data_IF_217496208116
#
_entry.id   IF_217496208116
#
_cell.length_a   1.000
_cell.length_b   1.000
_cell.length_c   1.000
_cell.angle_alpha   90.00
_cell.angle_beta   90.00
_cell.angle_gamma   90.00
#
_symmetry.space_group_name_H-M   'P 1'
#
loop_
_entity.id
_entity.type
_entity.pdbx_description
1 polymer ?
#
# COMPACT_ATOMS: atom_id res chain seq x y z
N UNK A 1 15.12 4.56 22.09
CA UNK A 1 13.67 4.72 22.29
C UNK A 1 12.67 3.72 21.43
N UNK A 2 13.36 3.87 20.03
CA UNK A 2 12.45 3.15 18.99
C UNK A 2 12.19 1.27 19.36
N UNK A 3 13.48 1.18 19.12
CA UNK A 3 13.60 -0.47 19.83
C UNK A 3 13.33 -0.97 21.17
N UNK A 4 12.86 0.11 22.33
CA UNK A 4 11.96 -0.63 23.19
C UNK A 4 10.59 -0.80 23.18
N UNK A 5 9.93 0.53 22.32
CA UNK A 5 8.84 0.52 21.95
C UNK A 5 7.75 -0.34 21.20
N UNK A 6 8.79 -1.45 20.52
CA UNK A 6 8.23 -2.95 20.01
C UNK A 6 7.78 -3.49 21.24
N UNK A 7 8.33 -4.04 22.19
CA UNK A 7 8.33 -4.61 23.72
C UNK A 7 7.09 -3.87 24.27
N UNK A 8 6.83 -2.60 24.30
CA UNK A 8 5.86 -2.01 24.98
C UNK A 8 4.56 -2.02 24.27
N UNK A 9 4.50 -1.96 22.78
CA UNK A 9 3.29 -2.72 22.34
C UNK A 9 2.91 -3.84 22.34
N UNK A 10 4.11 -4.85 22.45
CA UNK A 10 4.20 -6.53 22.40
C UNK A 10 3.27 -6.66 23.43
N UNK A 11 3.80 -6.30 24.28
CA UNK A 11 3.26 -6.55 26.15
C UNK A 11 1.52 -5.44 26.00
N UNK A 12 1.48 -4.52 25.69
CA UNK A 12 0.06 -3.96 25.80
C UNK A 12 -0.93 -4.94 25.20
N UNK A 13 -0.38 -4.90 23.73
CA UNK A 13 -1.50 -5.11 22.93
C UNK A 13 -2.26 -6.85 23.30
N UNK A 14 -1.41 -7.63 23.94
CA UNK A 14 -1.83 -9.09 24.27
C UNK A 14 -2.43 -8.52 25.49
N UNK A 15 -2.17 -7.48 26.64
CA UNK A 15 -2.87 -7.25 27.39
C UNK A 15 -4.35 -6.76 27.04
N UNK A 16 -4.45 -6.48 25.95
CA UNK A 16 -5.71 -5.96 25.51
C UNK A 16 -6.30 -7.11 24.62
N UNK A 17 -6.23 -8.15 24.63
CA UNK A 17 -6.74 -9.47 23.88
C UNK A 17 -6.27 -9.88 22.58
N UNK A 18 -5.44 -8.65 21.91
CA UNK A 18 -4.85 -8.73 21.10
C UNK A 18 -4.02 -9.85 20.48
N UNK A 19 -4.12 -11.06 20.04
CA UNK A 19 -3.24 -11.75 19.87
C UNK A 19 -2.04 -12.16 19.44
N UNK A 20 -0.85 -12.22 20.25
CA UNK A 20 0.50 -12.00 19.94
C UNK A 20 1.40 -13.28 19.03
N UNK A 21 1.46 -13.84 18.40
CA UNK A 21 2.21 -15.44 18.01
C UNK A 21 3.39 -14.86 16.98
N UNK A 22 4.22 -15.78 17.41
CA UNK A 22 5.78 -15.47 16.67
C UNK A 22 5.63 -17.17 15.81
N UNK A 23 6.30 -16.86 14.95
CA UNK A 23 7.30 -17.92 14.22
C UNK A 23 8.84 -17.48 13.42
N UNK A 24 9.14 -18.27 14.32
CA UNK A 24 10.61 -18.41 14.15
C UNK A 24 11.18 -19.17 13.58
N UNK A 25 11.38 -18.21 11.95
CA UNK A 25 12.14 -18.73 10.79
C UNK A 25 13.43 -18.19 10.27
N UNK A 26 14.48 -18.26 11.71
CA UNK A 26 15.69 -17.86 11.60
C UNK A 26 16.35 -16.85 12.72
N UNK A 27 17.39 -16.49 12.90
CA UNK A 27 17.97 -15.91 14.01
C UNK A 27 17.52 -14.63 15.20
N UNK A 28 17.07 -15.15 16.26
CA UNK A 28 16.47 -13.95 17.15
C UNK A 28 17.28 -13.61 18.29
N UNK A 29 18.16 -13.08 18.22
CA UNK A 29 19.42 -12.48 18.83
C UNK A 29 19.46 -11.40 19.94
N UNK A 30 19.81 -11.50 21.11
CA UNK A 30 20.03 -10.01 21.98
C UNK A 30 18.20 -9.63 22.23
N UNK A 31 18.02 -8.23 22.07
CA UNK A 31 16.51 -7.70 21.89
C UNK A 31 15.80 -8.40 21.32
N UNK A 32 16.13 -9.32 19.85
CA UNK A 32 15.10 -9.87 19.06
C UNK A 32 14.89 -11.24 19.41
N UNK A 33 15.11 -11.79 20.43
CA UNK A 33 14.50 -12.95 21.64
C UNK A 33 13.91 -12.04 22.36
N UNK A 34 13.02 -10.93 22.81
CA UNK A 34 12.25 -10.75 23.57
C UNK A 34 11.20 -11.07 22.37
N UNK A 35 10.89 -10.78 21.16
CA UNK A 35 9.57 -11.09 20.42
C UNK A 35 9.01 -12.26 20.69
N UNK A 36 10.01 -13.51 20.07
CA UNK A 36 9.14 -14.41 20.23
C UNK A 36 9.13 -15.18 22.12
N UNK A 37 9.62 -14.50 23.12
CA UNK A 37 9.98 -14.88 24.66
C UNK A 37 8.55 -13.86 24.96
N UNK A 38 8.13 -12.84 24.24
CA UNK A 38 6.99 -12.50 24.60
C UNK A 38 5.48 -12.55 23.71
N UNK A 39 5.50 -13.43 23.17
CA UNK A 39 4.36 -13.39 22.31
C UNK A 39 3.61 -14.65 22.62
N UNK A 40 2.27 -14.15 22.92
CA UNK A 40 1.37 -15.41 23.25
C UNK A 40 1.64 -16.80 23.26
N UNK A 41 2.30 -16.88 21.89
CA UNK A 41 2.29 -18.16 21.36
C UNK A 41 3.27 -18.64 20.53
N UNK A 42 4.40 -19.29 20.27
CA UNK A 42 5.58 -18.90 19.55
C UNK A 42 5.46 -19.93 19.31
N UNK A 43 6.46 -20.44 17.38
CA UNK A 43 6.85 -21.64 16.94
C UNK A 43 8.18 -21.67 15.86
N UNK A 44 8.52 -22.47 16.62
CA UNK A 44 9.86 -22.42 15.61
C UNK A 44 10.46 -23.56 15.48
N UNK A 45 11.27 -22.99 14.20
CA UNK A 45 11.93 -24.04 12.92
C UNK A 45 12.99 -24.45 13.45
N UNK A 46 12.74 -25.93 13.17
CA UNK A 46 13.88 -27.23 13.26
C UNK A 46 15.50 -26.74 12.19
N UNK A 47 16.58 -26.68 12.94
CA UNK A 47 17.99 -26.22 12.31
C UNK A 47 18.05 -25.13 11.44
N UNK A 48 17.21 -23.81 12.27
CA UNK A 48 17.12 -22.43 11.43
C UNK A 48 16.44 -21.83 11.99
N UNK A 49 15.41 -21.67 13.14
CA UNK A 49 15.09 -20.45 14.07
C UNK A 49 15.52 -20.85 15.27
N UNK A 50 16.38 -20.15 15.87
CA UNK A 50 17.18 -19.88 17.01
C UNK A 50 16.88 -18.61 18.04
N UNK A 51 16.89 -18.86 19.35
CA UNK A 51 16.82 -17.99 20.26
C UNK A 51 17.46 -18.31 21.37
N UNK A 52 18.18 -16.82 21.19
CA UNK A 52 18.95 -16.16 22.57
C UNK A 52 19.51 -15.19 22.74
N UNK A 53 19.78 -14.82 24.18
CA UNK A 53 19.98 -13.02 24.49
C UNK A 53 21.61 -12.69 24.12
N UNK A 54 22.71 -13.89 23.91
CA UNK A 54 23.62 -13.71 23.32
C UNK A 54 24.22 -15.26 22.82
N UNK A 55 24.28 -14.43 21.33
CA UNK A 55 24.47 -15.67 19.96
C UNK A 55 26.09 -16.43 20.90
N UNK A 56 26.56 -17.42 19.93
CA UNK A 56 27.92 -18.45 20.35
C UNK A 56 29.17 -17.48 20.28
N UNK A 57 29.47 -16.32 20.10
CA UNK A 57 30.75 -15.73 19.61
C UNK A 57 30.56 -14.49 21.52
N UNK A 58 29.45 -14.47 21.43
CA UNK A 58 29.48 -13.91 23.02
C UNK A 58 29.55 -14.31 23.76
N UNK A 59 28.99 -15.78 24.23
CA UNK A 59 28.88 -16.20 25.06
C UNK A 59 30.72 -17.54 25.04
N UNK A 60 31.57 -17.34 23.99
CA UNK A 60 32.41 -17.80 24.03
C UNK A 60 33.41 -16.62 24.88
N UNK A 61 33.08 -15.54 24.39
CA UNK A 61 33.93 -14.26 24.81
C UNK A 61 33.63 -14.32 26.20
N UNK A 62 32.27 -14.22 26.86
CA UNK A 62 32.61 -14.02 28.92
C UNK A 62 32.34 -15.29 29.44
N UNK A 63 32.12 -16.36 29.12
CA UNK A 63 32.35 -17.63 29.52
C UNK A 63 33.32 -18.65 28.87
N UNK A 64 33.96 -18.51 28.01
CA UNK A 64 35.20 -19.57 27.20
C UNK A 64 34.47 -20.79 26.57
N UNK A 65 32.70 -20.38 27.11
CA UNK A 65 32.13 -21.86 26.50
C UNK A 65 32.01 -21.89 24.96
N UNK A 66 32.16 -22.82 24.37
CA UNK A 66 32.52 -23.34 22.88
C UNK A 66 30.97 -23.88 22.30
N UNK A 67 30.21 -23.57 21.68
CA UNK A 67 28.62 -24.29 21.85
C UNK A 67 28.21 -23.86 20.60
N UNK A 68 27.10 -24.36 19.46
CA UNK A 68 26.68 -23.99 18.04
C UNK A 68 25.69 -23.24 18.56
N UNK A 69 24.60 -22.39 17.44
CA UNK A 69 23.87 -21.68 17.87
C UNK A 69 22.65 -22.70 18.36
N UNK A 70 22.20 -24.06 17.66
CA UNK A 70 21.44 -25.09 17.41
C UNK A 70 21.37 -25.99 19.18
N UNK A 71 22.78 -25.81 20.16
CA UNK A 71 23.03 -26.64 21.07
C UNK A 71 22.75 -25.28 21.77
N UNK A 72 22.49 -23.93 21.68
CA UNK A 72 22.55 -22.63 22.43
C UNK A 72 21.07 -22.28 23.08
N UNK A 73 20.34 -22.28 21.56
CA UNK A 73 19.29 -21.80 21.53
C UNK A 73 18.67 -22.20 20.06
N UNK A 74 18.86 -23.25 19.48
CA UNK A 74 17.58 -23.88 18.84
C UNK A 74 16.35 -24.11 19.19
N UNK A 75 15.64 -25.24 18.09
CA UNK A 75 14.22 -25.70 18.06
C UNK A 75 14.32 -26.35 19.23
N UNK A 76 15.13 -27.52 19.24
CA UNK A 76 15.51 -28.67 20.64
C UNK A 76 15.37 -28.48 22.14
N UNK A 77 16.14 -27.24 22.24
CA UNK A 77 16.08 -26.68 23.29
C UNK A 77 14.91 -25.64 23.66
N UNK A 78 14.69 -25.17 23.05
CA UNK A 78 13.50 -24.20 23.24
C UNK A 78 11.95 -24.92 23.42
N UNK A 79 11.70 -26.20 22.57
CA UNK A 79 10.62 -26.53 22.61
C UNK A 79 10.16 -27.32 23.63
N UNK A 80 11.60 -28.67 23.95
CA UNK A 80 11.98 -29.58 25.02
C UNK A 80 12.37 -29.36 26.37
N UNK A 81 12.98 -27.72 26.74
CA UNK A 81 14.01 -27.98 28.08
C UNK A 81 13.36 -26.72 28.42
N UNK A 82 13.63 -25.26 27.41
CA UNK A 82 13.17 -23.86 28.29
C UNK A 82 11.59 -23.73 28.36
N UNK A 83 11.35 -24.28 27.19
CA UNK A 83 9.64 -24.26 27.35
C UNK A 83 9.65 -22.82 26.42
N UNK A 84 10.53 -22.14 25.81
CA UNK A 84 10.02 -20.36 25.20
C UNK A 84 9.24 -20.92 23.93
N UNK A 85 9.27 -21.52 23.36
CA UNK A 85 8.35 -22.45 22.16
C UNK A 85 7.69 -23.44 22.53
N UNK A 86 6.34 -22.99 22.02
CA UNK A 86 5.49 -24.05 22.92
C UNK A 86 4.65 -25.43 21.28
N UNK A 87 5.65 -24.82 19.75
CA UNK A 87 5.23 -25.56 18.77
C UNK A 87 7.02 -25.62 17.68
N UNK A 88 6.87 -26.99 17.57
CA UNK A 88 8.35 -27.40 16.63
C UNK A 88 7.76 -27.65 15.17
N UNK A 89 8.13 -27.03 14.23
CA UNK A 89 8.37 -26.90 13.15
C UNK A 89 9.13 -27.19 11.90
N UNK A 90 8.78 -28.69 11.51
CA UNK A 90 10.38 -29.39 10.80
C UNK A 90 10.30 -28.26 9.73
N UNK A 91 9.75 -27.40 8.87
CA UNK A 91 10.08 -26.49 8.10
C UNK A 91 9.72 -25.31 7.97
N UNK A 92 9.65 -24.31 6.99
CA UNK A 92 8.86 -23.14 7.25
C UNK A 92 7.23 -23.22 6.95
N UNK A 93 6.84 -24.30 5.80
CA UNK A 93 5.83 -24.73 5.16
C UNK A 93 4.58 -25.60 6.47
N UNK A 94 5.29 -26.05 7.08
CA UNK A 94 4.83 -26.28 8.31
C UNK A 94 4.86 -25.45 9.17
N UNK A 95 5.52 -24.69 9.92
CA UNK A 95 5.28 -23.93 10.47
C UNK A 95 4.25 -22.39 10.26
N UNK A 96 4.17 -22.17 9.14
CA UNK A 96 3.42 -21.51 8.44
C UNK A 96 1.59 -22.37 8.87
N UNK A 97 1.64 -23.70 8.71
CA UNK A 97 0.42 -24.49 8.89
C UNK A 97 0.01 -24.14 10.06
N UNK A 98 0.92 -24.52 11.44
CA UNK A 98 0.84 -24.26 12.51
C UNK A 98 0.37 -23.07 13.06
N UNK A 99 1.13 -22.29 12.62
CA UNK A 99 0.46 -20.35 12.76
C UNK A 99 -1.06 -20.41 12.43
N UNK A 100 -1.33 -20.64 11.04
CA UNK A 100 -2.82 -20.77 10.63
C UNK A 100 -4.00 -21.54 11.55
N UNK A 101 -3.27 -22.50 12.45
CA UNK A 101 -4.29 -23.83 12.88
C UNK A 101 -3.99 -22.66 14.27
N UNK A 102 -2.95 -21.98 14.93
CA UNK A 102 -3.49 -21.26 16.40
C UNK A 102 -4.47 -20.05 15.75
N UNK A 103 -4.39 -19.51 14.94
CA UNK A 103 -5.15 -18.39 14.46
C UNK A 103 -6.65 -19.04 14.10
N UNK A 104 -7.18 -19.97 13.56
CA UNK A 104 -8.29 -20.84 14.14
C UNK A 104 -8.97 -20.88 14.91
N UNK A 105 -7.96 -21.46 16.36
CA UNK A 105 -8.57 -21.64 17.36
C UNK A 105 -8.69 -20.74 18.61
N UNK A 106 -8.57 -19.07 17.99
CA UNK A 106 -8.35 -17.97 18.43
C UNK A 106 -9.67 -17.50 19.02
N UNK A 107 -10.98 -18.45 18.83
CA UNK A 107 -11.90 -18.12 19.06
C UNK A 107 -12.80 -16.43 18.77
N UNK A 108 -12.14 -15.72 17.89
CA UNK A 108 -12.39 -14.65 17.66
C UNK A 108 -13.51 -14.76 16.25
N UNK A 109 -14.57 -14.21 17.09
CA UNK A 109 -15.65 -13.96 16.32
C UNK A 109 -15.36 -12.06 15.22
N UNK A 110 -15.69 -12.46 14.05
CA UNK A 110 -16.01 -10.98 13.26
C UNK A 110 -16.77 -10.51 13.21
N UNK A 111 -16.99 -9.16 14.33
CA UNK A 111 -18.08 -8.39 13.80
C UNK A 111 -17.70 -7.55 13.28
N UNK A 112 -18.48 -7.53 11.63
CA UNK A 112 -18.51 -6.63 10.88
C UNK A 112 -19.69 -5.51 11.00
N UNK A 113 -19.90 -4.37 10.88
CA UNK A 113 -20.79 -3.33 11.05
C UNK A 113 -21.12 -2.88 9.56
N UNK A 114 -21.35 -3.61 8.78
CA UNK A 114 -21.34 -3.74 7.37
C UNK A 114 -22.05 -4.51 6.41
N UNK A 115 -23.51 -4.29 6.09
CA UNK A 115 -24.30 -5.08 5.20
C UNK A 115 -23.28 -5.78 4.16
N UNK A 116 -23.44 -7.06 4.09
CA UNK A 116 -22.86 -7.87 2.67
C UNK A 116 -23.61 -8.22 2.08
N UNK A 117 -23.40 -8.34 0.63
CA UNK A 117 -24.12 -8.93 -0.31
C UNK A 117 -23.45 -10.37 -0.61
N UNK A 118 -23.80 -11.05 -1.21
CA UNK A 118 -23.78 -12.31 -1.51
C UNK A 118 -22.97 -12.02 -2.74
N UNK A 119 -21.63 -12.59 -2.46
CA UNK A 119 -20.80 -12.50 -3.96
C UNK A 119 -20.63 -13.25 -4.92
N UNK A 120 -20.14 -13.05 -5.76
CA UNK A 120 -20.90 -12.62 -7.94
C UNK A 120 -19.53 -12.66 -8.27
N UNK A 121 -19.11 -13.78 -9.09
CA UNK A 121 -17.59 -13.71 -9.75
C UNK A 121 -18.13 -12.64 -10.93
N UNK A 122 -17.14 -11.73 -11.65
CA UNK A 122 -16.84 -10.69 -12.66
C UNK A 122 -17.33 -11.71 -13.85
N UNK A 123 -18.22 -10.81 -14.76
CA UNK A 123 -18.43 -11.82 -16.01
C UNK A 123 -17.07 -11.32 -17.28
N UNK A 124 -15.96 -10.84 -16.77
CA UNK A 124 -14.94 -10.37 -17.35
C UNK A 124 -13.68 -10.98 -16.50
N UNK A 125 -12.97 -11.88 -17.19
CA UNK A 125 -11.92 -12.24 -16.73
C UNK A 125 -10.57 -11.77 -16.40
N UNK A 126 -10.40 -11.85 -15.02
CA UNK A 126 -8.96 -10.72 -14.79
C UNK A 126 -7.71 -10.86 -15.05
N UNK A 127 -7.66 -12.03 -15.80
CA UNK A 127 -6.45 -12.73 -16.95
C UNK A 127 -6.15 -11.12 -18.04
N UNK A 128 -7.92 -11.07 -18.54
CA UNK A 128 -7.88 -10.01 -19.93
C UNK A 128 -6.74 -8.65 -19.18
N UNK A 129 -6.42 -8.31 -17.67
CA UNK A 129 -6.17 -7.03 -16.97
C UNK A 129 -4.47 -6.60 -17.69
N UNK A 130 -3.96 -7.77 -18.19
CA UNK A 130 -2.24 -7.93 -18.36
C UNK A 130 -2.60 -7.62 -20.05
N UNK A 131 -3.56 -7.75 -21.00
CA UNK A 131 -4.02 -7.14 -22.09
C UNK A 131 -4.49 -5.59 -22.43
N UNK A 132 -5.30 -5.35 -21.23
CA UNK A 132 -5.89 -4.15 -21.50
C UNK A 132 -4.92 -2.88 -20.68
N UNK A 133 -3.96 -3.05 -19.54
CA UNK A 133 -3.28 -2.12 -18.96
C UNK A 133 -1.54 -1.85 -19.55
N UNK A 134 -1.57 -1.08 -20.72
CA UNK A 134 -0.36 -1.22 -20.87
C UNK A 134 0.77 -0.68 -20.57
N UNK A 135 2.04 -1.58 -20.50
CA UNK A 135 3.28 -1.53 -19.63
C UNK A 135 3.61 -0.12 -19.96
N UNK A 136 3.70 0.73 -21.28
CA UNK A 136 3.70 2.20 -21.46
C UNK A 136 3.08 3.21 -21.13
N UNK A 137 3.19 3.55 -19.67
CA UNK A 137 2.16 4.42 -19.52
C UNK A 137 1.59 6.01 -19.81
N UNK A 138 2.46 5.95 -21.23
CA UNK A 138 2.12 7.27 -22.19
C UNK A 138 0.49 6.54 -22.60
N UNK A 139 0.44 5.55 -22.45
CA UNK A 139 -1.06 4.94 -23.26
C UNK A 139 -2.08 5.14 -22.54
N UNK A 140 -3.34 5.86 -22.65
CA UNK A 140 -4.58 5.44 -21.52
C UNK A 140 -5.27 4.40 -22.27
N UNK A 141 -6.17 4.07 -21.02
CA UNK A 141 -7.26 2.86 -21.26
C UNK A 141 -8.12 3.15 -20.44
N UNK A 142 -9.41 3.01 -20.33
CA UNK A 142 -10.48 3.44 -19.86
C UNK A 142 -10.37 2.12 -18.23
N UNK A 143 -10.47 2.95 -16.97
CA UNK A 143 -10.56 2.21 -16.14
C UNK A 143 -11.40 1.77 -15.50
N UNK A 144 -12.69 1.99 -16.32
CA UNK A 144 -14.32 0.98 -16.10
C UNK A 144 -13.70 -0.30 -16.48
N UNK A 145 -13.25 -0.84 -17.26
CA UNK A 145 -12.33 -1.99 -18.13
C UNK A 145 -11.65 -2.39 -16.76
N UNK A 146 -10.99 -1.86 -16.01
CA UNK A 146 -10.26 -2.75 -14.71
C UNK A 146 -11.45 -2.43 -13.67
N UNK A 147 -12.08 -2.21 -13.25
CA UNK A 147 -13.23 -2.06 -12.08
C UNK A 147 -14.38 -3.21 -12.98
N UNK A 148 -14.40 -3.76 -14.00
CA UNK A 148 -15.39 -4.65 -14.62
C UNK A 148 -14.88 -5.67 -14.02
N UNK A 149 -13.94 -6.03 -13.84
CA UNK A 149 -13.06 -7.53 -13.53
C UNK A 149 -12.60 -7.50 -12.62
N UNK A 150 -12.75 -6.46 -11.25
CA UNK A 150 -12.85 -6.53 -9.80
C UNK A 150 -14.09 -6.63 -9.40
N UNK A 151 -15.01 -6.05 -9.56
CA UNK A 151 -15.89 -6.08 -9.05
C UNK A 151 -17.11 -7.42 -9.35
N UNK A 152 -17.83 -7.26 -7.85
CA UNK A 152 -18.98 -8.26 -8.25
C UNK A 152 -19.79 -8.32 -9.16
N UNK A 153 -19.94 -9.72 -10.33
CA UNK A 153 -21.03 -9.26 -11.53
C UNK A 153 -20.78 -8.10 -12.32
N UNK A 154 -19.44 -7.66 -12.64
CA UNK A 154 -19.05 -6.74 -13.53
C UNK A 154 -20.17 -5.27 -12.71
N UNK A 155 -21.06 -5.32 -11.98
CA UNK A 155 -22.19 -4.20 -11.60
C UNK A 155 -21.26 -2.93 -10.84
N UNK A 156 -21.39 -1.88 -11.53
CA UNK A 156 -20.90 -0.57 -11.25
C UNK A 156 -21.86 0.47 -11.28
N UNK A 157 -22.14 0.86 -10.18
CA UNK A 157 -23.37 1.89 -10.02
C UNK A 157 -22.57 3.66 -9.98
N UNK A 158 -22.05 4.36 -11.41
CA UNK A 158 -21.32 5.48 -11.41
C UNK A 158 -22.07 6.68 -10.81
N UNK A 159 -21.09 7.54 -10.16
CA UNK A 159 -21.45 8.49 -9.52
C UNK A 159 -21.00 9.43 -10.67
N UNK A 160 -22.28 10.39 -10.79
CA UNK A 160 -21.96 11.46 -11.70
C UNK A 160 -20.96 11.37 -13.50
N UNK A 161 -21.88 10.01 -13.79
CA UNK A 161 -20.79 9.94 -14.87
C UNK A 161 -20.51 10.75 -15.87
N UNK A 162 -21.37 12.23 -16.11
CA UNK A 162 -21.06 12.95 -17.09
C UNK A 162 -20.76 14.16 -16.79
N UNK A 163 -19.89 14.31 -15.39
CA UNK A 163 -19.50 15.27 -14.66
C UNK A 163 -18.10 15.30 -14.33
N UNK A 164 -16.64 15.80 -14.40
CA UNK A 164 -15.52 15.14 -13.93
C UNK A 164 -15.00 13.98 -14.79
N UNK A 165 -15.43 13.95 -15.97
CA UNK A 165 -15.22 12.80 -16.89
C UNK A 165 -13.89 12.02 -16.76
N UNK A 166 -12.75 12.36 -16.40
CA UNK A 166 -11.46 12.38 -16.23
C UNK A 166 -11.16 11.70 -14.58
N UNK A 167 -11.92 11.51 -13.83
CA UNK A 167 -12.40 10.71 -12.84
C UNK A 167 -13.54 10.08 -12.64
N UNK A 168 -13.23 8.57 -12.44
CA UNK A 168 -14.35 7.62 -11.93
C UNK A 168 -14.83 7.16 -10.99
N UNK A 169 -16.16 7.69 -10.26
CA UNK A 169 -16.64 7.43 -9.23
C UNK A 169 -18.02 6.78 -9.19
N UNK A 170 -17.89 5.36 -8.04
CA UNK A 170 -18.77 4.68 -8.27
C UNK A 170 -19.12 3.44 -6.89
N UNK A 171 -20.22 3.41 -6.37
CA UNK A 171 -20.74 1.98 -5.72
C UNK A 171 -20.40 0.54 -6.24
N UNK A 172 -19.89 -0.39 -5.47
CA UNK A 172 -19.49 -1.52 -6.33
C UNK A 172 -19.50 -2.61 -4.98
N UNK A 173 -19.47 -3.80 -5.12
CA UNK A 173 -19.24 -5.09 -4.12
C UNK A 173 -17.99 -5.62 -4.80
N UNK A 174 -17.08 -5.94 -3.63
CA UNK A 174 -15.84 -6.85 -4.02
C UNK A 174 -15.88 -7.91 -2.80
N UNK A 175 -16.29 -9.35 -3.38
CA UNK A 175 -16.54 -10.56 -2.61
C UNK A 175 -17.99 -10.55 -1.59
N UNK A 176 -19.04 -9.53 -2.22
CA UNK A 176 -19.86 -9.00 -1.11
C UNK A 176 -20.08 -7.60 -0.35
N UNK A 177 -18.56 -7.39 -0.51
CA UNK A 177 -18.25 -6.17 0.52
C UNK A 177 -18.62 -4.60 -0.29
N UNK A 178 -19.71 -4.08 0.50
CA UNK A 178 -19.58 -2.79 0.02
C UNK A 178 -18.57 -2.15 -0.35
N UNK A 179 -18.09 -1.28 -1.30
CA UNK A 179 -17.04 -0.30 -1.94
C UNK A 179 -17.60 0.90 -2.35
N UNK A 180 -16.64 2.24 -2.22
CA UNK A 180 -16.46 2.95 -3.29
C UNK A 180 -15.58 3.30 -3.72
N UNK A 181 -15.62 2.91 -4.93
CA UNK A 181 -14.37 2.91 -6.02
C UNK A 181 -13.58 4.58 -6.57
N UNK A 182 -12.99 5.09 -6.81
CA UNK A 182 -12.38 6.26 -6.91
C UNK A 182 -11.40 5.70 -8.24
N UNK A 183 -11.39 5.86 -8.91
CA UNK A 183 -10.20 5.37 -10.51
C UNK A 183 -9.83 6.82 -11.09
N UNK A 184 -8.68 6.91 -11.99
CA UNK A 184 -7.87 8.05 -12.67
C UNK A 184 -8.29 7.66 -14.37
N UNK A 185 -9.43 8.35 -14.69
CA UNK A 185 -9.33 8.35 -16.06
C UNK A 185 -8.76 9.51 -17.09
N UNK A 186 -7.56 9.83 -16.63
CA UNK A 186 -6.79 11.30 -17.24
C UNK A 186 -6.43 12.15 -16.25
N UNK A 187 -6.01 13.34 -16.46
CA UNK A 187 -6.11 14.69 -15.54
C UNK A 187 -6.59 14.83 -14.19
N UNK A 188 -6.07 15.17 -13.44
CA UNK A 188 -7.51 16.26 -12.68
C UNK A 188 -7.34 17.34 -13.00
N UNK A 189 -9.02 17.94 -12.99
CA UNK A 189 -9.80 19.13 -13.16
C UNK A 189 -10.19 19.69 -12.15
N UNK A 190 -10.44 20.57 -11.94
CA UNK A 190 -11.50 21.27 -10.86
C UNK A 190 -12.81 20.44 -10.34
N UNK A 191 -13.20 20.11 -11.77
CA UNK A 191 -14.29 19.51 -11.74
C UNK A 191 -14.46 18.00 -11.15
N UNK A 192 -13.66 17.48 -11.13
CA UNK A 192 -12.81 15.86 -10.89
C UNK A 192 -12.47 15.99 -9.59
N UNK A 193 -12.05 17.17 -9.08
CA UNK A 193 -11.57 17.06 -7.86
C UNK A 193 -12.59 17.24 -6.94
N UNK A 194 -13.50 18.42 -7.37
CA UNK A 194 -14.90 18.76 -6.81
C UNK A 194 -16.09 17.20 -6.60
N UNK A 195 -16.09 16.34 -7.66
CA UNK A 195 -16.73 15.18 -7.78
C UNK A 195 -15.99 13.85 -6.75
N UNK A 196 -14.59 13.65 -6.62
CA UNK A 196 -14.22 13.14 -5.97
C UNK A 196 -14.48 13.66 -4.25
N UNK A 197 -14.22 15.13 -3.70
CA UNK A 197 -14.75 15.17 -2.58
C UNK A 197 -16.11 15.27 -2.45
N UNK A 198 -16.84 15.46 -2.95
CA UNK A 198 -18.30 15.10 -3.04
C UNK A 198 -18.31 13.10 -3.04
N UNK A 199 -17.63 12.39 -3.61
CA UNK A 199 -18.12 11.10 -3.41
C UNK A 199 -17.76 10.05 -1.98
N UNK A 200 -15.92 10.93 -1.65
CA UNK A 200 -15.52 10.70 -0.37
C UNK A 200 -16.53 11.24 0.80
N UNK A 201 -17.05 12.38 0.89
CA UNK A 201 -17.95 12.76 2.15
C UNK A 201 -18.95 11.67 1.66
N UNK A 202 -20.07 11.35 0.65
CA UNK A 202 -20.88 10.11 0.39
C UNK A 202 -20.47 9.19 1.22
N UNK A 203 -19.35 8.27 0.78
CA UNK A 203 -18.70 7.21 1.15
C UNK A 203 -18.60 7.16 2.77
N UNK A 204 -17.85 8.29 3.07
CA UNK A 204 -17.93 8.77 4.44
C UNK A 204 -19.20 8.42 5.50
N UNK A 205 -20.25 9.24 5.01
CA UNK A 205 -21.39 9.15 5.48
C UNK A 205 -22.52 7.85 5.57
N UNK A 206 -22.31 7.38 5.03
CA UNK A 206 -22.89 5.49 4.95
C UNK A 206 -21.77 4.55 5.25
N UNK A 207 -21.06 4.88 5.54
CA UNK A 207 -19.37 4.35 6.37
C UNK A 207 -18.95 3.08 5.67
N UNK A 208 -19.48 3.33 4.23
CA UNK A 208 -18.74 2.47 2.88
C UNK A 208 -16.92 2.76 2.38
N UNK A 209 -16.56 1.63 2.86
CA UNK A 209 -15.06 1.67 2.25
C UNK A 209 -14.12 1.91 1.40
N UNK A 210 -13.71 2.49 1.04
CA UNK A 210 -12.99 3.83 0.08
C UNK A 210 -11.59 2.74 -1.18
N UNK A 211 -11.74 2.31 -2.14
CA UNK A 211 -10.86 1.88 -3.01
C UNK A 211 -10.45 3.22 -4.32
N UNK A 212 -8.93 3.51 -4.12
CA UNK A 212 -8.78 4.39 -4.92
C UNK A 212 -7.66 3.79 -5.79
N UNK A 213 -7.90 3.60 -7.05
CA UNK A 213 -7.18 3.40 -8.53
C UNK A 213 -6.43 4.31 -9.22
N UNK A 214 -5.37 4.20 -8.87
CA UNK A 214 -4.23 5.31 -9.35
C UNK A 214 -3.67 5.15 -10.26
N UNK A 215 -3.97 5.93 -11.37
CA UNK A 215 -3.45 6.23 -12.87
C UNK A 215 -3.19 7.94 -12.91
N UNK A 216 -2.60 8.43 -12.21
CA UNK A 216 -2.60 9.82 -12.21
C UNK A 216 -1.15 10.50 -12.26
N UNK A 217 -1.10 11.49 -13.32
CA UNK A 217 -0.09 12.30 -13.84
C UNK A 217 -0.25 13.87 -13.11
N UNK A 218 -0.99 13.76 -13.11
CA UNK A 218 -1.23 15.30 -11.54
C UNK A 218 -2.61 16.00 -11.47
N UNK A 219 -2.56 17.06 -10.98
CA UNK A 219 -3.72 18.09 -11.61
C UNK A 219 -3.30 18.87 -12.48
N UNK A 220 -4.57 19.68 -13.18
CA UNK A 220 -4.17 20.21 -14.60
C UNK A 220 -3.31 21.47 -14.53
N UNK A 221 -2.37 22.06 -15.49
CA UNK A 221 -1.54 23.48 -14.73
C UNK A 221 -1.55 24.25 -15.60
N UNK A 222 -1.77 25.53 -16.02
CA UNK A 222 -1.96 26.64 -16.49
C UNK A 222 -2.55 27.81 -16.34
N UNK A 223 -2.70 28.61 -17.14
CA UNK A 223 -3.01 29.96 -16.54
C UNK A 223 -4.25 30.43 -16.20
N UNK A 224 -5.14 29.81 -16.75
CA UNK A 224 -6.90 29.48 -16.76
C UNK A 224 -7.45 28.76 -15.62
N UNK A 225 -6.79 27.34 -15.59
CA UNK A 225 -6.69 26.86 -14.96
C UNK A 225 -6.41 27.25 -12.93
N UNK A 226 -5.44 28.00 -12.70
CA UNK A 226 -4.81 28.35 -11.61
C UNK A 226 -5.60 29.79 -11.39
N UNK A 227 -6.09 30.57 -12.29
CA UNK A 227 -7.31 31.73 -12.09
C UNK A 227 -8.88 31.05 -12.13
N UNK A 228 -9.00 29.75 -12.75
CA UNK A 228 -10.43 29.30 -12.17
C UNK A 228 -10.41 28.57 -10.82
N UNK A 229 -9.21 28.35 -10.08
CA UNK A 229 -9.72 28.06 -8.47
C UNK A 229 -8.80 26.82 -8.18
N UNK A 230 -7.98 26.04 -9.50
CA UNK A 230 -7.80 24.80 -9.74
C UNK A 230 -6.83 24.09 -8.40
N UNK A 231 -6.27 25.00 -7.76
CA UNK A 231 -5.91 24.57 -6.43
C UNK A 231 -6.70 24.69 -5.23
N UNK A 232 -7.72 25.58 -5.15
CA UNK A 232 -9.09 25.52 -4.28
C UNK A 232 -9.23 24.65 -4.35
N UNK A 233 -10.14 23.91 -5.52
CA UNK A 233 -10.89 22.70 -5.71
C UNK A 233 -10.03 20.91 -5.64
N UNK A 234 -8.52 21.43 -5.69
CA UNK A 234 -7.90 20.32 -5.73
C UNK A 234 -7.59 19.73 -4.22
N UNK A 235 -7.45 21.22 -3.11
CA UNK A 235 -7.39 21.06 -1.57
C UNK A 235 -8.62 20.61 -1.13
N UNK A 236 -9.85 20.49 -1.89
CA UNK A 236 -11.21 20.40 -1.28
C UNK A 236 -11.38 18.61 -1.63
N UNK A 237 -10.45 18.04 -2.63
CA UNK A 237 -9.97 16.26 -2.76
C UNK A 237 -9.32 16.10 -1.84
N UNK A 238 -7.96 16.65 -1.52
CA UNK A 238 -6.98 16.35 -0.89
C UNK A 238 -7.55 15.98 1.06
N UNK A 239 -8.15 17.30 0.98
CA UNK A 239 -8.72 17.27 2.50
C UNK A 239 -9.74 16.32 3.20
N UNK A 240 -11.03 15.88 1.79
CA UNK A 240 -11.58 14.99 1.68
C UNK A 240 -10.76 13.86 2.20
N UNK A 241 -9.62 13.23 1.44
CA UNK A 241 -9.26 11.88 1.51
C UNK A 241 -8.74 11.83 3.18
N UNK A 242 -8.30 13.27 3.28
CA UNK A 242 -7.41 13.25 4.49
C UNK A 242 -7.98 12.85 6.03
N UNK A 243 -9.13 13.53 5.67
CA UNK A 243 -10.23 13.66 6.50
C UNK A 243 -10.66 12.28 6.91
N UNK A 244 -11.46 11.40 5.69
CA UNK A 244 -11.73 10.43 6.19
C UNK A 244 -11.37 9.14 6.65
N UNK A 245 -12.37 8.19 7.57
CA UNK A 245 -12.19 7.33 8.38
C UNK A 245 -12.53 6.20 8.12
N UNK A 246 -13.65 6.39 7.07
CA UNK A 246 -13.61 4.87 6.56
C UNK A 246 -12.34 3.70 5.83
N UNK A 247 -12.37 2.54 5.97
CA UNK A 247 -11.14 2.34 5.71
C UNK A 247 -10.59 2.60 3.94
N UNK A 248 -9.65 3.11 4.14
CA UNK A 248 -9.35 3.12 2.52
C UNK A 248 -8.21 2.04 1.93
N UNK A 249 -8.06 1.43 1.07
CA UNK A 249 -7.14 0.77 0.25
C UNK A 249 -6.47 1.53 -0.99
N UNK A 250 -5.60 1.52 -1.46
CA UNK A 250 -4.76 2.20 -2.25
C UNK A 250 -4.36 1.12 -3.30
N UNK A 251 -4.83 1.12 -4.54
CA UNK A 251 -3.80 0.29 -6.02
C UNK A 251 -3.30 1.60 -6.82
N UNK A 252 -2.05 1.23 -6.94
CA UNK A 252 -0.98 1.72 -7.98
C UNK A 252 -1.03 1.39 -9.56
N UNK A 253 -1.89 1.73 -10.18
CA UNK A 253 -2.36 0.50 -11.64
C UNK A 253 -1.57 0.97 -12.73
N UNK A 254 -0.28 1.97 -12.08
CA UNK A 254 -0.09 2.94 -13.71
C UNK A 254 1.00 4.25 -12.42
N UNK A 255 0.62 5.17 -13.22
CA UNK A 255 1.63 6.64 -12.75
C UNK A 255 1.31 7.30 -11.30
N UNK A 256 1.92 7.40 -10.48
CA UNK A 256 1.79 7.83 -9.24
C UNK A 256 2.28 9.18 -9.25
N UNK A 257 2.10 10.39 -9.34
CA UNK A 257 2.96 11.10 -9.77
C UNK A 257 2.22 13.20 -8.94
N UNK A 258 3.47 13.36 -7.89
CA UNK A 258 3.36 14.38 -7.63
C UNK A 258 1.93 14.84 -6.34
N UNK A 259 1.44 15.86 -6.34
CA UNK A 259 0.00 16.21 -5.71
C UNK A 259 -0.99 15.47 -6.04
N UNK A 260 -0.95 14.88 -7.41
CA UNK A 260 -1.94 13.70 -7.75
C UNK A 260 -2.10 12.43 -6.96
N UNK A 261 -0.81 12.35 -6.31
CA UNK A 261 -0.71 11.33 -5.68
C UNK A 261 -1.52 11.05 -4.50
N UNK A 262 -1.28 12.70 -3.47
CA UNK A 262 -2.36 12.99 -2.54
C UNK A 262 -3.24 12.72 -2.49
N UNK A 263 -4.53 13.09 -3.56
CA UNK A 263 -5.79 13.24 -4.17
C UNK A 263 -6.35 11.97 -4.14
N UNK A 264 -5.12 10.97 -4.65
CA UNK A 264 -5.63 10.09 -4.66
C UNK A 264 -5.30 9.04 -3.51
N UNK A 265 -5.10 9.31 -2.49
CA UNK A 265 -4.36 8.29 -1.23
C UNK A 265 -3.31 7.80 -1.35
N UNK A 266 -2.43 8.53 -1.33
CA UNK A 266 -0.95 8.03 -1.50
C UNK A 266 -0.60 7.63 0.07
N UNK A 267 0.78 7.12 -0.02
CA UNK A 267 1.16 6.37 1.44
C UNK A 267 0.67 7.07 2.82
N UNK A 268 1.10 8.92 2.09
CA UNK A 268 1.31 9.58 4.02
C UNK A 268 -0.27 9.65 4.19
N UNK A 269 -1.53 9.35 3.36
CA UNK A 269 -2.79 10.05 3.39
C UNK A 269 -3.96 8.59 4.24
N UNK A 270 -2.86 7.81 4.62
CA UNK A 270 -3.42 6.73 5.78
C UNK A 270 -3.95 5.62 5.24
N UNK A 271 -3.57 5.09 3.75
CA UNK A 271 -4.38 3.93 3.43
C UNK A 271 -4.15 2.80 4.53
N UNK A 272 -5.40 1.70 4.62
CA UNK A 272 -4.84 0.99 5.41
C UNK A 272 -4.21 -0.40 4.60
N UNK A 273 -4.04 -0.30 3.69
CA UNK A 273 -3.23 -0.87 2.11
C UNK A 273 -3.19 -0.13 1.35
N UNK A 274 -1.82 -0.11 0.63
CA UNK A 274 -0.98 0.49 -0.39
C UNK A 274 -0.79 -1.04 -1.46
N UNK A 275 -1.24 -1.14 -2.38
CA UNK A 275 -0.76 -1.88 -3.46
C UNK A 275 -0.20 -1.48 -4.91
N UNK A 276 0.64 -2.37 -5.46
CA UNK A 276 1.00 -1.77 -6.41
C UNK A 276 1.50 -3.09 -7.68
N UNK A 277 0.92 -2.46 -8.83
CA UNK A 277 0.78 -3.85 -10.41
C UNK A 277 2.61 -3.12 -10.45
N UNK A 278 3.09 -4.44 -11.02
CA UNK A 278 4.51 -4.28 -11.53
C UNK A 278 5.18 -3.19 -12.57
N UNK A 279 3.98 -2.63 -13.43
CA UNK A 279 3.91 -1.49 -14.36
C UNK A 279 4.27 -0.48 -13.83
N UNK A 280 3.75 0.09 -12.73
CA UNK A 280 3.57 0.85 -11.95
C UNK A 280 4.65 1.79 -11.93
N UNK A 281 4.37 3.14 -11.94
CA UNK A 281 5.72 4.27 -11.33
C UNK A 281 5.20 5.49 -10.01
N UNK A 282 6.34 5.68 -9.55
CA UNK A 282 5.88 6.60 -8.42
C UNK A 282 6.76 7.54 -8.47
N UNK A 283 6.59 8.93 -8.45
CA UNK A 283 7.85 9.98 -8.06
C UNK A 283 6.99 11.45 -7.91
N UNK A 284 7.61 12.26 -8.23
CA UNK A 284 7.52 13.86 -7.95
C UNK A 284 6.82 14.28 -9.31
N UNK A 285 7.30 13.58 -10.51
CA UNK A 285 6.54 13.59 -11.49
C UNK A 285 7.22 12.59 -12.89
N UNK A 286 6.38 12.15 -13.99
CA UNK A 286 7.22 11.60 -15.17
C UNK A 286 8.67 12.02 -15.38
N UNK A 287 9.75 10.77 -15.05
CA UNK A 287 10.98 11.20 -15.89
C UNK A 287 11.33 11.85 -17.09
N UNK A 288 10.42 11.92 -17.80
CA UNK A 288 10.95 12.62 -18.80
C UNK A 288 10.01 14.34 -18.86
N UNK A 289 9.12 14.38 -18.04
CA UNK A 289 9.15 15.54 -17.63
C UNK A 289 9.70 16.25 -16.60
N UNK A 290 10.60 15.52 -15.85
CA UNK A 290 11.50 16.21 -14.97
C UNK A 290 12.89 16.57 -15.80
N UNK A 291 13.16 15.68 -16.77
CA UNK A 291 14.47 15.64 -17.80
C UNK A 291 14.28 17.24 -18.14
N UNK A 292 12.81 17.23 -18.98
CA UNK A 292 12.40 18.50 -19.55
C UNK A 292 12.32 19.64 -19.15
N UNK A 293 11.78 20.14 -18.01
CA UNK A 293 11.58 21.27 -17.22
C UNK A 293 13.24 21.39 -16.65
N UNK A 294 13.90 20.44 -15.98
CA UNK A 294 15.25 21.17 -15.82
C UNK A 294 16.26 21.28 -17.13
N UNK A 295 15.70 20.83 -18.00
CA UNK A 295 17.12 20.83 -19.30
C UNK A 295 16.00 22.22 -19.91
N UNK A 296 15.07 22.78 -19.80
CA UNK A 296 14.26 24.23 -20.03
C UNK A 296 14.89 25.34 -18.95
N UNK A 297 14.89 25.11 -18.05
CA UNK A 297 15.47 26.00 -16.79
C UNK A 297 17.29 26.35 -17.35
N UNK A 298 17.70 25.21 -17.70
CA UNK A 298 19.53 25.53 -17.73
C UNK A 298 19.43 25.55 -19.08
N UNK A 299 18.81 25.88 -19.85
CA UNK A 299 18.94 26.71 -21.26
C UNK A 299 18.72 27.66 -20.99
N UNK A 300 17.53 28.34 -20.70
CA UNK A 300 17.32 29.59 -20.28
C UNK A 300 18.64 30.33 -19.67
N UNK A 301 18.99 29.60 -18.67
CA UNK A 301 20.04 30.30 -18.08
C UNK A 301 21.84 30.37 -18.81
N UNK A 302 21.98 29.57 -19.59
CA UNK A 302 22.96 29.16 -21.00
C UNK A 302 22.46 30.41 -21.86
N UNK A 303 21.51 30.83 -22.45
CA UNK A 303 21.03 31.75 -23.28
C UNK A 303 20.86 33.25 -22.57
N UNK A 304 20.71 33.00 -21.26
CA UNK A 304 20.76 34.44 -20.56
C UNK A 304 22.48 35.03 -20.59
N UNK A 305 23.26 34.01 -20.49
CA UNK A 305 24.70 34.06 -20.34
C UNK A 305 25.22 34.11 -21.70
N UNK A 306 24.42 34.22 -22.94
CA UNK A 306 24.99 34.35 -24.56
C UNK A 306 25.62 33.09 -25.25
N UNK A 307 25.07 32.19 -24.62
CA UNK A 307 25.28 31.01 -24.88
C UNK A 307 24.61 30.21 -25.84
N UNK A 308 25.31 29.32 -26.83
CA UNK A 308 24.15 28.24 -27.46
C UNK A 308 24.48 26.66 -26.45
N UNK A 309 23.17 26.38 -26.74
CA UNK A 309 23.49 24.94 -26.03
C UNK A 309 22.42 23.86 -27.23
N UNK A 310 24.01 22.77 -27.65
CA UNK A 310 22.83 21.90 -28.73
C UNK A 310 21.97 21.57 -28.31
N UNK A 311 21.21 20.48 -29.25
CA UNK A 311 20.25 19.51 -29.45
C UNK A 311 20.87 17.85 -28.62
N UNK A 312 22.21 17.75 -28.53
CA UNK A 312 23.14 16.60 -28.31
C UNK A 312 23.39 17.18 -27.02
N UNK A 313 23.69 18.35 -26.34
CA UNK A 313 23.96 18.21 -25.61
C UNK A 313 22.99 18.33 -24.73
N UNK A 314 21.76 18.99 -25.26
CA UNK A 314 20.49 18.56 -24.00
C UNK A 314 20.23 17.03 -24.04
N UNK A 315 20.34 16.52 -25.19
CA UNK A 315 19.93 14.78 -24.63
C UNK A 315 20.89 14.36 -23.95
N UNK A 316 22.26 14.70 -23.75
CA UNK A 316 23.20 14.45 -23.11
C UNK A 316 22.55 14.61 -21.62
N UNK A 317 22.48 15.94 -21.60
CA UNK A 317 22.19 16.07 -19.77
C UNK A 317 20.72 15.41 -19.54
N UNK A 318 19.53 15.22 -20.41
CA UNK A 318 18.02 14.48 -20.38
C UNK A 318 18.76 12.84 -20.02
N UNK A 319 19.12 12.46 -20.64
CA UNK A 319 19.60 11.12 -20.54
C UNK A 319 19.98 10.43 -19.03
N UNK A 320 20.49 10.54 -18.28
CA UNK A 320 20.65 10.59 -16.67
C UNK A 320 19.85 10.54 -15.69
N UNK A 321 18.99 11.79 -16.05
CA UNK A 321 17.88 12.05 -15.26
C UNK A 321 16.62 11.12 -15.60
N UNK A 322 16.28 10.64 -16.70
CA UNK A 322 15.35 9.96 -17.31
C UNK A 322 15.90 8.13 -16.29
N UNK A 323 17.17 8.08 -16.87
CA UNK A 323 17.30 6.83 -16.01
C UNK A 323 17.32 6.54 -14.45
N UNK A 324 17.85 7.67 -13.92
CA UNK A 324 17.86 7.94 -12.54
C UNK A 324 15.63 7.94 -11.91
N UNK A 325 15.19 8.59 -12.45
CA UNK A 325 13.78 8.11 -12.72
C UNK A 325 12.93 7.00 -13.06
N UNK A 326 13.47 6.52 -13.91
CA UNK A 326 13.14 5.01 -14.13
C UNK A 326 13.37 4.04 -13.18
N UNK A 327 14.54 3.82 -12.88
CA UNK A 327 15.75 3.22 -11.74
C UNK A 327 14.62 3.48 -10.03
N UNK A 328 14.66 4.41 -9.55
CA UNK A 328 14.03 5.19 -8.92
C UNK A 328 12.26 5.13 -8.60
N UNK A 329 11.43 5.48 -9.69
CA UNK A 329 10.13 5.17 -9.74
C UNK A 329 9.55 3.60 -9.73
N UNK A 330 10.44 2.66 -9.78
CA UNK A 330 10.09 1.23 -10.41
C UNK A 330 9.40 1.16 -8.89
N UNK A 331 8.29 0.04 -8.51
CA UNK A 331 7.60 -0.65 -7.67
C UNK A 331 8.60 -1.71 -6.51
N UNK A 332 9.80 -1.90 -7.37
CA UNK A 332 10.35 -3.13 -6.89
C UNK A 332 11.33 -2.07 -5.62
N UNK A 333 12.03 -0.72 -6.53
CA UNK A 333 12.23 0.10 -5.85
C UNK A 333 11.56 0.73 -4.31
N UNK A 334 10.39 1.18 -4.30
CA UNK A 334 9.57 1.22 -3.56
C UNK A 334 9.46 0.45 -2.70
N UNK A 335 9.17 -0.75 -2.94
CA UNK A 335 8.71 -1.79 -2.29
C UNK A 335 9.75 -2.17 -1.25
N UNK A 336 10.86 -2.57 -2.22
CA UNK A 336 12.60 -2.56 -1.11
C UNK A 336 12.39 -1.83 0.08
N UNK A 337 11.90 -0.37 0.05
CA UNK A 337 11.75 0.66 1.26
C UNK A 337 10.74 0.83 2.52
N UNK A 338 10.08 -0.15 2.08
CA UNK A 338 8.29 -0.33 2.57
C UNK A 338 7.55 0.55 2.54
N UNK A 339 7.54 1.60 1.29
CA UNK A 339 6.57 2.28 0.38
C UNK A 339 5.35 1.97 0.60
N UNK A 340 4.96 0.40 0.21
CA UNK A 340 3.72 0.33 -0.07
C UNK A 340 3.83 -1.51 0.55
N UNK A 341 2.99 -1.95 0.72
CA UNK A 341 2.58 -3.39 1.31
C UNK A 341 2.33 -4.26 0.85
N UNK A 342 2.93 -4.33 -0.64
CA UNK A 342 3.09 -5.18 -1.80
C UNK A 342 3.15 -5.18 -3.19
N UNK A 343 3.93 -5.70 -3.66
CA UNK A 343 3.31 -5.81 -5.62
C UNK A 343 2.85 -7.21 -5.34
N UNK A 344 1.79 -6.85 -6.32
CA UNK A 344 0.25 -7.69 -6.68
C UNK A 344 0.37 -7.69 -8.37
N UNK A 345 -0.22 -9.33 -8.58
CA UNK A 345 -0.19 -9.33 -10.08
C UNK A 345 -2.05 -8.23 -10.59
N UNK A 346 -1.74 -8.38 -11.57
CA UNK A 346 -3.83 -8.20 -12.14
C UNK A 346 -4.29 -9.15 -11.79
N UNK A 347 -4.21 -9.80 -12.55
CA UNK A 347 -5.15 -11.72 -12.39
C UNK A 347 -5.05 -12.04 -10.72
N UNK A 348 -4.54 -11.54 -9.87
CA UNK A 348 -4.61 -11.42 -8.31
C UNK A 348 -5.35 -10.46 -7.56
N UNK A 349 -5.33 -8.98 -8.28
CA UNK A 349 -5.77 -7.85 -7.54
C UNK A 349 -7.11 -8.05 -6.77
N UNK A 350 -8.21 -8.82 -7.25
CA UNK A 350 -9.51 -8.86 -6.69
C UNK A 350 -9.45 -10.00 -5.58
N UNK A 351 -8.66 -10.90 -5.40
CA UNK A 351 -8.50 -12.12 -4.28
C UNK A 351 -7.85 -11.28 -3.05
N UNK A 352 -6.53 -10.07 -3.09
CA UNK A 352 -5.71 -9.82 -2.61
C UNK A 352 -6.75 -8.22 -1.99
N UNK A 353 -7.17 -7.73 -2.78
CA UNK A 353 -8.48 -6.36 -2.50
C UNK A 353 -9.77 -7.10 -1.28
N UNK A 354 -9.78 -8.49 -1.62
CA UNK A 354 -11.34 -8.78 -0.73
C UNK A 354 -10.65 -9.29 0.55
N UNK A 355 -9.37 -9.14 0.65
CA UNK A 355 -8.64 -9.98 2.06
C UNK A 355 -8.46 -8.68 2.52
N UNK A 356 -7.54 -7.62 1.70
CA UNK A 356 -7.76 -6.52 2.71
C UNK A 356 -8.71 -5.77 2.85
N UNK A 357 -9.74 -5.66 2.26
CA UNK A 357 -11.12 -5.06 2.67
C UNK A 357 -11.56 -6.07 4.14
N UNK A 358 -11.67 -7.13 4.29
CA UNK A 358 -12.07 -8.25 5.34
C UNK A 358 -11.10 -8.10 6.49
N UNK A 359 -9.99 -7.78 6.29
CA UNK A 359 -9.41 -7.23 7.25
C UNK A 359 -9.59 -6.04 7.62
N UNK A 360 -9.41 -4.85 7.24
CA UNK A 360 -10.09 -3.36 7.74
C UNK A 360 -11.29 -3.59 8.57
N UNK A 361 -12.36 -4.77 8.04
CA UNK A 361 -13.21 -4.49 8.73
C UNK A 361 -13.25 -5.43 9.81
N UNK A 362 -12.54 -5.66 10.57
CA UNK A 362 -12.13 -6.43 11.45
C UNK A 362 -12.07 -4.85 12.87
N UNK A 363 -11.98 -3.57 12.43
CA UNK A 363 -11.72 -2.71 13.29
C UNK A 363 -13.55 -1.71 13.87
N UNK A 364 -14.14 -1.19 14.02
CA UNK A 364 -14.88 -0.09 14.00
C UNK A 364 -14.65 1.28 12.92
N UNK A 365 -15.86 1.29 12.23
CA UNK A 365 -15.39 2.60 11.51
C UNK A 365 -15.73 3.73 12.13
N UNK A 366 -14.66 4.44 12.67
CA UNK A 366 -14.97 6.17 13.19
C UNK A 366 -15.90 7.11 12.43
N UNK A 367 -16.41 7.67 13.53
CA UNK A 367 -17.24 8.72 12.63
C UNK A 367 -16.08 9.86 11.92
N UNK A 368 -16.55 9.93 10.93
CA UNK A 368 -15.74 11.38 10.34
C UNK A 368 -16.25 12.72 10.23
N UNK A 369 -15.26 13.47 10.68
CA UNK A 369 -15.27 14.83 10.71
C UNK A 369 -14.41 15.32 9.59
N UNK A 370 -14.87 16.20 9.04
CA UNK A 370 -14.44 17.01 7.89
C UNK A 370 -13.77 18.56 8.43
N UNK A 371 -12.92 18.92 8.07
CA UNK A 371 -12.48 20.47 8.36
C UNK A 371 -13.02 21.37 7.60
N UNK A 372 -12.67 22.60 7.64
CA UNK A 372 -12.71 23.72 6.56
C UNK A 372 -12.73 23.67 4.75
N UNK A 373 -13.77 23.39 4.61
CA UNK A 373 -13.13 23.87 2.51
C UNK A 373 -13.23 24.79 2.53
N UNK A 374 -12.69 25.61 1.90
CA UNK A 374 -12.65 26.52 1.44
C UNK A 374 -13.58 26.62 -0.44
N UNK A 375 -13.91 27.68 -0.23
CA UNK A 375 -15.30 27.95 -1.52
C UNK A 375 -14.82 28.84 -2.28
#
# INVERSE_FOLDING_TARGET
EHFGRIFYNQATLSAAGIAQIAVVMGSCTAGGAYVPAMSDETIIVRNQGTIFLGGPPLVKAATGEVVSAEELGGADVHARKSGVADYYAENDRHALALCRRIVASLNTKKSIDTALAKPAEPKYAADDLSGIVPADLKKQYDVREVIARLVDGSEFDEFKALYGTTLVAGFAHIHGIPVGIIGNNGILFSESALKAAHFIELCCQRRVPLLFLQNIVGFMVGRDYEAGGIAKDGAKMVTAVACAQVPKITLIIGGSYGAGNYGMCGRAYGPRFLFTWPNARISVMGGEQAASVLATVRRDNIEAAGKQWSEVEEEEFKQPIREQYEAEGNPYYATARIWDDGIITPAETRRVLALAFSVTLNAPIPETKFGVFRM
#
